data_IF_020432285094
#
_entry.id   IF_020432285094
#
_cell.length_a   1.000
_cell.length_b   1.000
_cell.length_c   1.000
_cell.angle_alpha   90.00
_cell.angle_beta   90.00
_cell.angle_gamma   90.00
#
_symmetry.space_group_name_H-M   'P 1'
#
loop_
_entity.id
_entity.type
_entity.pdbx_description
1 polymer ?
#
# COMPACT_ATOMS: atom_id res chain seq x y z
N UNK A 1 21.60 24.30 6.08
CA UNK A 1 22.08 22.43 6.23
C UNK A 1 20.37 21.63 6.26
N UNK A 2 19.30 22.54 7.43
CA UNK A 2 17.80 21.61 7.56
C UNK A 2 16.94 21.74 6.23
N UNK A 3 17.35 22.31 5.43
CA UNK A 3 16.32 22.10 4.22
C UNK A 3 16.94 21.13 2.96
N UNK A 4 17.61 20.80 2.88
CA UNK A 4 18.23 19.97 2.60
C UNK A 4 17.54 18.27 3.04
N UNK A 5 18.01 18.25 4.33
CA UNK A 5 16.86 16.90 4.84
C UNK A 5 15.53 16.88 4.95
N UNK A 6 14.79 17.94 4.96
CA UNK A 6 13.47 18.22 4.78
C UNK A 6 12.83 18.15 3.41
N UNK A 7 13.61 18.44 2.13
CA UNK A 7 13.68 18.17 1.09
C UNK A 7 13.40 16.68 1.07
N UNK A 8 14.73 15.87 1.53
CA UNK A 8 15.03 14.34 1.09
C UNK A 8 13.70 13.54 1.77
N UNK A 9 13.78 14.24 3.26
CA UNK A 9 12.32 13.28 3.78
C UNK A 9 11.14 13.24 2.87
N UNK A 10 10.72 14.76 2.40
CA UNK A 10 9.43 14.73 1.63
C UNK A 10 9.56 13.63 0.46
N UNK A 11 10.87 13.91 -0.69
CA UNK A 11 11.17 13.07 -1.19
C UNK A 11 11.00 11.53 -1.12
N UNK A 12 11.00 10.92 -0.33
CA UNK A 12 11.34 9.58 0.14
C UNK A 12 9.70 9.05 0.77
N UNK A 13 9.10 10.09 1.34
CA UNK A 13 7.81 9.61 1.66
C UNK A 13 6.97 9.97 0.71
N UNK A 14 7.34 11.13 -0.28
CA UNK A 14 6.12 10.78 -1.73
C UNK A 14 6.61 10.03 -2.65
N UNK A 15 7.75 9.08 -2.86
CA UNK A 15 8.46 8.12 -3.60
C UNK A 15 7.51 6.74 -3.59
N UNK A 16 7.35 6.56 -1.90
CA UNK A 16 6.96 5.41 -1.43
C UNK A 16 5.38 5.66 -1.89
N UNK A 17 4.29 6.54 -1.47
CA UNK A 17 3.25 6.78 -1.88
C UNK A 17 2.74 6.38 -3.18
N UNK A 18 3.84 7.19 -4.19
CA UNK A 18 3.47 6.71 -5.71
C UNK A 18 3.64 5.41 -5.88
N UNK A 19 4.61 4.65 -5.69
CA UNK A 19 4.87 2.98 -5.60
C UNK A 19 3.70 2.55 -5.10
N UNK A 20 3.00 2.66 -4.05
CA UNK A 20 2.22 2.35 -3.60
C UNK A 20 0.93 2.35 -4.02
N UNK A 21 0.41 3.73 -4.58
CA UNK A 21 -0.83 4.10 -5.49
C UNK A 21 -0.78 2.89 -7.38
N UNK A 22 0.49 3.59 -7.45
CA UNK A 22 0.72 2.67 -8.79
C UNK A 22 0.50 0.83 -8.72
N UNK A 23 0.89 0.35 -7.53
CA UNK A 23 0.35 -1.09 -7.36
C UNK A 23 -1.00 -1.43 -6.66
N UNK A 24 -1.52 -0.41 -6.08
CA UNK A 24 -3.42 -0.51 -6.11
C UNK A 24 -4.01 -0.34 -7.41
N UNK A 25 -3.67 0.44 -7.80
CA UNK A 25 -3.96 0.74 -9.05
C UNK A 25 -4.27 -0.10 -10.09
N UNK A 26 -2.85 -0.74 -9.91
CA UNK A 26 -3.20 -2.60 -10.95
C UNK A 26 -4.13 -3.64 -10.29
N UNK A 27 -3.62 -3.69 -9.36
CA UNK A 27 -4.44 -4.63 -8.19
C UNK A 27 -6.44 -4.23 -8.29
N UNK A 28 -6.81 -2.65 -8.54
CA UNK A 28 -8.18 -2.59 -8.82
C UNK A 28 -8.66 -3.38 -10.36
N UNK A 29 -7.57 -3.14 -11.36
CA UNK A 29 -8.20 -3.44 -12.54
C UNK A 29 -8.19 -5.62 -12.54
N UNK A 30 -7.73 -5.79 -11.35
CA UNK A 30 -7.60 -6.91 -11.45
C UNK A 30 -9.78 -7.79 -10.84
N UNK A 31 -9.50 -8.46 -11.69
CA UNK A 31 -11.08 -9.25 -11.50
C UNK A 31 -11.32 -10.11 -10.08
N UNK A 32 -10.34 -10.32 -9.20
CA UNK A 32 -10.42 -11.21 -7.86
C UNK A 32 -10.49 -10.47 -7.18
N UNK A 33 -11.32 -9.72 -7.08
CA UNK A 33 -12.11 -8.48 -5.24
C UNK A 33 -11.95 -9.23 -4.30
N UNK A 34 -12.49 -10.67 -3.60
CA UNK A 34 -12.23 -10.78 -2.70
C UNK A 34 -10.66 -11.15 -2.07
N UNK A 35 -9.91 -11.89 -2.98
CA UNK A 35 -8.50 -11.89 -2.65
C UNK A 35 -7.78 -11.25 -2.61
N UNK A 36 -7.86 -9.89 -3.04
CA UNK A 36 -7.51 -8.77 -3.25
C UNK A 36 -7.24 -8.25 -1.40
N UNK A 37 -8.51 -8.37 -1.12
CA UNK A 37 -8.91 -7.45 -0.02
C UNK A 37 -8.46 -8.23 0.94
N UNK A 38 -8.28 -9.47 1.41
CA UNK A 38 -8.50 -10.78 2.07
C UNK A 38 -6.17 -10.37 2.37
N UNK A 39 -5.56 -10.32 1.15
CA UNK A 39 -4.21 -9.62 1.19
C UNK A 39 -4.12 -8.70 1.75
N UNK A 40 -4.78 -7.67 1.63
CA UNK A 40 -4.59 -6.52 1.91
C UNK A 40 -4.23 -6.41 3.38
N UNK A 41 -5.15 -7.13 4.20
CA UNK A 41 -5.44 -6.87 5.33
C UNK A 41 -4.99 -7.90 6.10
N UNK A 42 -4.15 -9.16 5.55
CA UNK A 42 -3.01 -9.59 6.22
C UNK A 42 -1.50 -9.47 6.15
N UNK A 43 -1.77 -8.25 5.46
CA UNK A 43 -0.35 -6.99 5.09
C UNK A 43 -0.34 -6.61 6.18
N UNK A 44 -1.35 -5.87 6.55
CA UNK A 44 -1.89 -4.74 7.51
C UNK A 44 -1.34 -5.09 8.85
N UNK A 45 -2.04 -6.34 9.39
CA UNK A 45 -1.56 -7.28 10.38
C UNK A 45 -0.45 -7.94 10.32
N UNK A 46 0.92 -8.09 9.24
CA UNK A 46 2.09 -8.35 9.61
C UNK A 46 1.86 -9.87 9.29
N UNK A 47 0.97 -10.29 8.68
CA UNK A 47 1.05 -11.94 8.21
C UNK A 47 0.96 -12.23 7.39
N UNK A 48 1.30 -11.65 6.50
CA UNK A 48 1.36 -11.85 4.59
C UNK A 48 2.14 -13.24 4.31
N UNK A 49 1.60 -14.76 4.35
CA UNK A 49 2.21 -15.83 4.00
C UNK A 49 3.06 -15.65 2.41
N UNK A 50 4.24 -15.71 2.39
CA UNK A 50 5.25 -15.42 1.10
C UNK A 50 4.57 -16.73 0.12
N UNK A 51 4.39 -17.95 0.71
CA UNK A 51 3.88 -19.13 -0.21
C UNK A 51 2.28 -18.89 -1.42
N UNK A 52 1.68 -17.76 -0.83
CA UNK A 52 0.49 -17.57 -1.48
C UNK A 52 0.08 -15.96 -1.86
N UNK A 53 1.01 -15.30 -1.68
CA UNK A 53 1.54 -13.81 -2.22
C UNK A 53 1.72 -13.68 -3.68
N UNK A 54 0.85 -12.88 -4.41
CA UNK A 54 0.87 -12.66 -6.03
C UNK A 54 2.91 -11.45 -5.62
N UNK A 55 3.32 -10.75 -6.76
CA UNK A 55 4.50 -10.49 -6.18
C UNK A 55 4.60 -8.90 -6.05
N UNK A 56 3.11 -8.19 -6.43
CA UNK A 56 2.25 -7.22 -6.00
C UNK A 56 2.03 -6.69 -4.52
N UNK A 57 1.94 -7.94 -3.73
CA UNK A 57 1.11 -8.20 -2.85
C UNK A 57 2.70 -8.36 -1.67
N UNK A 58 3.63 -8.88 -2.08
CA UNK A 58 4.90 -8.98 -1.98
C UNK A 58 5.99 -7.90 -1.67
N UNK A 59 5.67 -6.95 -3.15
CA UNK A 59 6.06 -5.55 -3.26
C UNK A 59 5.62 -4.89 -2.09
N UNK A 60 4.01 -4.58 -1.64
CA UNK A 60 3.46 -4.40 -0.60
C UNK A 60 3.93 -4.16 0.32
N UNK A 61 4.06 -5.68 0.90
CA UNK A 61 4.22 -6.06 2.26
C UNK A 61 5.63 -5.34 2.36
N UNK A 62 6.84 -5.41 1.95
CA UNK A 62 7.90 -4.80 1.79
C UNK A 62 8.10 -3.29 1.67
N UNK A 63 7.17 -2.76 1.08
CA UNK A 63 7.11 -1.09 0.81
C UNK A 63 6.74 -0.91 2.60
N UNK A 64 5.05 -1.41 3.13
CA UNK A 64 5.10 -0.85 4.64
C UNK A 64 5.93 -1.12 5.45
N UNK A 65 6.85 -2.70 5.86
CA UNK A 65 7.42 -3.51 6.96
C UNK A 65 8.61 -2.81 6.78
N UNK A 66 9.55 -3.18 5.14
CA UNK A 66 10.85 -2.69 5.10
C UNK A 66 11.19 -1.96 4.41
N UNK A 67 11.16 -0.34 4.31
CA UNK A 67 11.23 0.35 3.47
C UNK A 67 13.02 0.33 3.29
N UNK A 68 13.75 0.08 4.43
CA UNK A 68 15.17 0.30 4.56
C UNK A 68 15.57 -1.17 3.13
N UNK A 69 15.08 -1.42 2.80
CA UNK A 69 15.21 -2.83 1.51
C UNK A 69 15.32 -1.72 0.14
N UNK A 70 14.94 -0.63 -0.31
CA UNK A 70 14.89 0.51 -1.02
C UNK A 70 15.60 1.79 -0.80
N UNK A 71 15.68 2.18 0.21
CA UNK A 71 16.78 3.41 0.57
C UNK A 71 17.64 3.47 1.91
N UNK A 72 18.59 3.35 2.00
CA UNK A 72 19.67 2.77 2.68
C UNK A 72 20.22 3.54 3.64
N UNK A 73 20.59 4.06 4.98
CA UNK A 73 20.54 5.34 5.95
C UNK A 73 19.22 5.71 5.96
N UNK A 74 17.85 5.20 6.21
CA UNK A 74 16.64 5.89 6.51
C UNK A 74 16.60 6.25 7.67
N UNK A 75 16.43 7.59 8.22
CA UNK A 75 16.09 8.13 9.32
C UNK A 75 15.02 7.55 9.63
N UNK A 76 15.01 6.79 10.99
CA UNK A 76 14.14 6.27 11.98
C UNK A 76 12.43 6.93 11.70
N UNK A 77 12.26 8.10 11.61
CA UNK A 77 11.12 9.37 11.18
C UNK A 77 10.51 9.15 9.71
N UNK A 78 11.57 8.81 9.48
CA UNK A 78 11.19 8.94 7.69
C UNK A 78 10.35 7.26 7.61
N UNK A 79 10.99 6.22 8.35
CA UNK A 79 10.64 4.87 8.27
C UNK A 79 8.97 4.95 8.86
N UNK A 80 8.62 5.71 10.01
CA UNK A 80 7.50 5.64 10.61
C UNK A 80 6.43 6.21 10.08
N UNK A 81 6.99 7.60 9.24
CA UNK A 81 6.20 8.34 8.25
C UNK A 81 5.75 7.52 7.13
N UNK A 82 6.52 6.90 6.50
CA UNK A 82 6.55 6.04 5.58
C UNK A 82 5.07 4.76 5.67
N UNK A 83 5.28 4.35 6.98
CA UNK A 83 4.58 3.61 7.10
C UNK A 83 2.99 3.76 7.38
N UNK A 84 3.12 4.81 8.45
CA UNK A 84 1.70 5.57 8.37
C UNK A 84 0.95 5.74 7.40
N UNK A 85 1.71 6.49 6.22
CA UNK A 85 0.97 6.68 4.90
C UNK A 85 0.40 5.96 4.29
N UNK A 86 1.46 5.05 4.21
CA UNK A 86 1.55 3.28 2.97
C UNK A 86 0.26 2.50 3.88
N UNK A 87 0.18 2.43 5.59
CA UNK A 87 -1.06 1.66 6.10
C UNK A 87 -2.25 2.45 5.80
N UNK A 88 -2.01 3.76 5.85
CA UNK A 88 -3.27 4.60 5.61
C UNK A 88 -3.61 4.38 4.20
N UNK A 89 -2.91 4.42 2.95
CA UNK A 89 -3.39 4.10 2.02
C UNK A 89 -3.95 2.86 1.51
N UNK A 90 -3.46 2.06 2.24
CA UNK A 90 -3.76 0.43 2.33
C UNK A 90 -5.31 0.29 2.69
N UNK A 91 -5.13 0.70 4.53
CA UNK A 91 -7.01 1.16 4.63
C UNK A 91 -7.92 1.73 4.12
N UNK A 92 -7.41 3.23 3.34
CA UNK A 92 -8.82 3.40 2.66
C UNK A 92 -8.62 2.77 1.29
N UNK A 93 -7.67 2.09 0.78
CA UNK A 93 -8.48 1.56 -0.54
C UNK A 93 -9.12 -0.27 -0.36
N UNK A 94 -9.09 -0.55 1.19
CA UNK A 94 -9.78 -1.58 1.20
C UNK A 94 -11.23 -1.06 1.56
N UNK A 95 -11.66 0.16 2.14
CA UNK A 95 -12.86 0.98 2.41
C UNK A 95 -13.62 1.26 1.02
N UNK A 96 -12.95 1.58 0.46
CA UNK A 96 -13.10 2.67 -1.20
C UNK A 96 -13.60 1.31 -2.43
N UNK A 97 -12.63 0.13 -2.22
CA UNK A 97 -12.95 -1.37 -2.80
C UNK A 97 -14.05 -1.82 -2.70
N UNK A 98 -14.55 -2.40 -1.14
CA UNK A 98 -15.56 -2.36 -0.27
C UNK A 98 -16.99 -1.94 -1.15
N UNK A 99 -16.44 -0.64 -0.91
CA UNK A 99 -17.90 -0.02 -1.06
C UNK A 99 -18.42 -0.03 -3.01
N UNK A 100 -17.34 -0.11 -3.65
CA UNK A 100 -17.09 0.29 -4.80
C UNK A 100 -17.86 -1.29 -5.45
N UNK A 101 -17.48 -2.59 -4.69
CA UNK A 101 -18.02 -3.42 -5.20
C UNK A 101 -19.76 -3.51 -4.64
N UNK A 102 -19.86 -2.93 -3.48
CA UNK A 102 -21.23 -3.00 -2.63
C UNK A 102 -22.16 -2.42 -3.90
N UNK A 103 -21.68 -1.18 -4.23
CA UNK A 103 -21.94 -0.36 -5.17
C UNK A 103 -22.33 -0.88 -6.41
N UNK A 104 -21.58 -1.83 -7.14
CA UNK A 104 -21.91 -2.96 -8.51
C UNK A 104 -22.65 -3.77 -8.58
N UNK A 105 -22.99 -4.22 -7.05
CA UNK A 105 -23.95 -5.45 -6.54
C UNK A 105 -25.21 -4.82 -6.89
N UNK A 106 -25.69 -3.65 -6.62
CA UNK A 106 -27.09 -2.80 -6.48
C UNK A 106 -27.54 -2.68 -7.54
N UNK A 107 -26.56 -2.08 -8.77
CA UNK A 107 -27.14 -1.53 -10.00
C UNK A 107 -28.12 -2.61 -10.69
N UNK A 108 -29.56 -2.51 -10.84
CA UNK A 108 -30.48 -3.37 -11.39
C UNK A 108 -29.61 -3.23 -12.77
N UNK A 109 -29.80 -4.70 -13.94
CA UNK A 109 -29.60 -4.77 -14.70
C UNK A 109 -30.88 -4.53 -15.61
N UNK A 110 -31.05 -3.55 -16.45
CA UNK A 110 -32.32 -2.91 -16.94
C UNK A 110 -31.78 -3.70 -18.26
#
# INVERSE_FOLDING_TARGET
MRETKNYKFFTEVNTFKIHVQAILNRLRKQNDASDIVSAINLILEGELNKSVSSAEMITLDSLLHHPEQYIKNMEPKAKEAIHSEVEKMLRNFVTEFNEDTICSITAPRA
#
